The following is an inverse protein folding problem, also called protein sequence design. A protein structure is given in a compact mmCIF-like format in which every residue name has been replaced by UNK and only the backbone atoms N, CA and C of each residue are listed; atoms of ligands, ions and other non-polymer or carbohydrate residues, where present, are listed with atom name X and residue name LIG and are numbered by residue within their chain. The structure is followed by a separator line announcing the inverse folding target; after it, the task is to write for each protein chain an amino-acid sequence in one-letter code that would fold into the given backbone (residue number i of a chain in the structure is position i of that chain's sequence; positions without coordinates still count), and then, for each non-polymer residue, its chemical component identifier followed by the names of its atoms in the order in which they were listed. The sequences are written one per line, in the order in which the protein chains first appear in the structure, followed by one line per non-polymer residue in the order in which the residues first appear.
data_IF_133574144705
#
_entry.id   IF_133574144705
#
_cell.length_a   1.000
_cell.length_b   1.000
_cell.length_c   1.000
_cell.angle_alpha   90.00
_cell.angle_beta   90.00
_cell.angle_gamma   90.00
#
_symmetry.space_group_name_H-M   'P 1'
#
loop_
_entity.id
_entity.type
_entity.pdbx_description
1 polymer ?
#
# COMPACT_ATOMS: atom_id res chain seq x y z
N UNK A 1 -7.97 -8.91 -9.25
CA UNK A 1 -7.50 -8.30 -8.23
C UNK A 1 -6.41 -9.59 -8.15
N UNK A 2 -5.00 -9.11 -8.30
CA UNK A 2 -3.73 -10.12 -8.16
C UNK A 2 -3.92 -10.24 -6.91
N UNK A 3 -3.99 -12.18 -6.72
CA UNK A 3 -4.53 -12.76 -5.38
C UNK A 3 -2.15 -12.73 -4.86
N UNK A 4 -1.81 -11.64 -4.12
CA UNK A 4 -0.14 -11.78 -3.50
C UNK A 4 0.33 -10.26 -3.98
N UNK A 5 -0.21 -9.57 -4.29
CA UNK A 5 0.38 -7.93 -4.25
C UNK A 5 0.12 -7.35 -2.75
N UNK A 6 1.09 -6.69 -1.82
CA UNK A 6 0.82 -6.02 -0.86
C UNK A 6 0.62 -4.48 -1.28
N UNK A 7 -0.47 -3.95 -0.51
CA UNK A 7 -0.69 -2.36 -0.75
C UNK A 7 0.00 -1.42 0.62
N UNK A 8 0.96 -0.56 0.16
CA UNK A 8 1.58 0.03 1.02
C UNK A 8 1.03 1.99 1.52
N UNK A 9 0.46 2.07 2.17
CA UNK A 9 0.46 4.03 2.44
C UNK A 9 1.65 4.46 1.74
N UNK A 10 1.86 5.72 1.39
CA UNK A 10 3.31 6.29 1.16
C UNK A 10 4.16 6.37 2.27
N UNK A 11 4.05 6.32 3.63
CA UNK A 11 4.79 6.13 4.43
C UNK A 11 5.05 4.40 4.71
N UNK A 12 5.02 3.34 3.75
CA UNK A 12 5.32 2.32 3.72
C UNK A 12 4.33 1.65 4.86
N UNK A 13 3.28 1.73 5.15
CA UNK A 13 2.67 1.07 6.49
C UNK A 13 1.74 0.17 5.72
N UNK A 14 2.04 -1.21 5.48
CA UNK A 14 1.29 -2.24 4.97
C UNK A 14 -0.66 -2.02 5.30
N UNK A 15 -1.40 -2.36 3.89
CA UNK A 15 -2.47 -2.03 3.83
C UNK A 15 -3.56 -3.69 3.66
N UNK A 16 -4.01 -4.33 4.36
CA UNK A 16 -4.26 -5.39 4.31
C UNK A 16 -6.35 -5.63 4.24
N UNK A 17 -6.58 -4.58 4.72
CA UNK A 17 -7.94 -3.89 4.31
C UNK A 17 -8.67 -3.82 3.35
N UNK A 18 -10.05 -2.99 2.98
CA UNK A 18 -10.76 -2.79 2.19
C UNK A 18 -10.54 -1.71 1.48
N UNK A 19 -9.95 -2.11 -0.07
CA UNK A 19 -9.62 -0.70 -0.75
C UNK A 19 -10.69 -0.70 -2.17
N UNK A 20 -10.88 0.49 -2.71
CA UNK A 20 -11.05 0.61 -3.84
C UNK A 20 -10.02 1.40 -5.14
N UNK A 21 -10.28 1.40 -6.21
CA UNK A 21 -9.64 1.73 -7.25
C UNK A 21 -10.64 3.00 -8.03
N UNK A 22 -10.11 4.02 -8.05
CA UNK A 22 -10.24 5.12 -8.64
C UNK A 22 -10.60 5.23 -9.99
N UNK A 23 -11.03 6.53 -10.55
CA UNK A 23 -11.53 6.71 -11.88
C UNK A 23 -10.27 6.24 -12.62
N UNK A 24 -9.67 7.17 -12.05
CA UNK A 24 -7.67 7.49 -12.14
C UNK A 24 -6.90 6.27 -12.35
N UNK A 25 -7.22 5.42 -11.56
CA UNK A 25 -6.65 4.20 -11.71
C UNK A 25 -5.70 3.87 -10.66
N UNK A 26 -6.06 5.08 -9.81
CA UNK A 26 -5.07 4.91 -8.34
C UNK A 26 -5.70 4.15 -7.09
N UNK A 27 -5.16 3.35 -6.21
CA UNK A 27 -6.14 2.73 -5.36
C UNK A 27 -5.88 3.40 -3.83
N UNK A 28 -7.31 3.36 -3.11
CA UNK A 28 -7.27 3.95 -2.00
C UNK A 28 -7.83 3.00 -1.27
N UNK A 29 -8.14 3.49 0.22
CA UNK A 29 -8.30 2.33 1.33
C UNK A 29 -10.00 2.79 1.66
N UNK A 30 -10.29 1.62 2.31
CA UNK A 30 -11.78 1.60 2.10
C UNK A 30 -12.35 1.28 1.38
N UNK A 31 -13.73 0.12 1.46
CA UNK A 31 -14.21 0.43 0.05
C UNK A 31 -15.07 1.15 -0.68
N UNK A 32 -15.50 2.40 -0.43
CA UNK A 32 -15.85 3.22 -1.23
C UNK A 32 -14.90 4.72 -1.12
N UNK A 33 -14.94 5.55 -1.72
CA UNK A 33 -14.00 7.14 -1.96
C UNK A 33 -14.95 8.35 -1.46
N UNK A 34 -13.92 8.23 0.20
CA UNK A 34 -14.23 8.77 1.09
C UNK A 34 -13.31 10.14 1.30
N UNK A 35 -13.39 11.37 1.75
CA UNK A 35 -12.36 12.29 2.21
C UNK A 35 -11.14 11.50 3.14
N UNK A 36 -11.58 10.50 4.20
CA UNK A 36 -10.30 9.89 4.90
C UNK A 36 -9.78 8.87 3.53
N UNK A 37 -10.33 8.45 2.58
CA UNK A 37 -9.69 7.52 2.05
C UNK A 37 -8.01 8.04 1.50
N UNK A 38 -6.84 7.02 2.05
CA UNK A 38 -5.75 7.13 1.54
C UNK A 38 -5.53 6.95 0.31
N UNK A 39 -4.28 6.99 -0.52
CA UNK A 39 -3.70 6.64 -1.58
C UNK A 39 -2.64 5.71 -0.86
N UNK A 40 -3.22 4.29 -1.95
CA UNK A 40 -2.11 2.92 -1.63
C UNK A 40 -0.96 2.66 -3.02
N UNK A 41 -0.06 2.67 -2.75
CA UNK A 41 1.05 2.06 -3.45
C UNK A 41 1.44 0.71 -3.72
N UNK A 42 2.07 0.35 -4.85
CA UNK A 42 2.79 -1.14 -4.75
C UNK A 42 3.80 -0.55 -4.41
N UNK A 43 4.73 -1.69 -3.47
CA UNK A 43 6.17 -1.58 -3.14
C UNK A 43 7.14 -0.90 -4.28
N UNK A 44 6.75 -1.35 -5.51
CA UNK A 44 7.99 -0.50 -6.35
C UNK A 44 7.74 0.79 -6.81
N UNK A 45 6.68 1.21 -6.11
CA UNK A 45 6.87 2.92 -6.70
C UNK A 45 7.18 3.66 -5.26
N UNK A 46 7.05 3.17 -4.14
CA UNK A 46 7.67 4.04 -2.80
C UNK A 46 9.15 4.08 -2.86
N UNK A 47 9.59 5.30 -1.97
CA UNK A 47 10.82 5.99 -2.41
C UNK A 47 11.65 4.85 -1.75
N UNK A 48 13.12 4.60 -2.33
CA UNK A 48 14.02 3.35 -1.78
C UNK A 48 14.04 3.37 -0.14
N UNK A 49 13.98 4.58 0.59
CA UNK A 49 14.11 4.15 1.66
C UNK A 49 13.05 3.66 2.12
N UNK A 50 11.89 3.47 2.13
CA UNK A 50 10.51 2.76 2.19
C UNK A 50 10.93 1.76 2.03
N UNK A 51 11.42 1.75 0.54
CA UNK A 51 11.48 -0.17 0.08
C UNK A 51 12.21 -0.49 1.12
N UNK A 52 13.76 -0.12 1.36
CA UNK A 52 14.72 -0.40 2.13
C UNK A 52 14.35 -1.04 3.60
N UNK A 53 13.54 -0.09 4.00
CA UNK A 53 12.76 0.09 5.32
C UNK A 53 11.72 -1.08 5.49
N UNK A 54 11.01 -1.54 4.25
CA UNK A 54 9.81 -2.39 4.15
C UNK A 54 11.01 -4.09 3.98
N UNK A 55 11.47 -4.19 3.10
CA UNK A 55 12.26 -5.13 3.12
C UNK A 55 13.62 -5.36 4.15
N UNK A 56 13.78 -4.50 4.84
CA UNK A 56 14.75 -4.52 6.46
C UNK A 56 13.55 -5.17 6.90
N UNK A 57 12.37 -4.95 7.39
CA UNK A 57 11.39 -5.51 8.30
C UNK A 57 10.64 -7.04 7.97
N UNK A 58 10.84 -7.09 6.29
CA UNK A 58 10.30 -8.46 5.65
C UNK A 58 11.28 -9.39 6.40
N UNK A 59 12.43 -9.48 6.86
CA UNK A 59 13.65 -9.75 7.11
C UNK A 59 14.62 -10.21 8.44
N UNK A 60 13.43 -9.50 9.42
CA UNK A 60 13.91 -9.31 10.84
C UNK A 60 12.90 -9.85 11.66
N UNK A 61 12.84 -11.42 11.93
CA UNK A 61 12.45 -12.47 12.98
C UNK A 61 11.36 -12.81 13.30
N UNK A 62 10.66 -13.85 12.81
CA UNK A 62 10.24 -14.57 13.91
C UNK A 62 11.43 -15.87 13.82
#
# INVERSE_FOLDING_TARGET
MAKGVSHYTRSGKLHSGEMHKMEDGTLHTGKSHTKSSVQLFHLGELSKSVQKRIKQKGMNFE
#
